data_IF_293284664652
#
_entry.id   IF_293284664652
#
_cell.length_a   1.000
_cell.length_b   1.000
_cell.length_c   1.000
_cell.angle_alpha   90.00
_cell.angle_beta   90.00
_cell.angle_gamma   90.00
#
_symmetry.space_group_name_H-M   'P 1'
#
loop_
_entity.id
_entity.type
_entity.pdbx_description
1 polymer ?
#
# COMPACT_ATOMS: atom_id res chain seq x y z
N UNK A 1 -7.62 -9.12 -0.40
CA UNK A 1 -7.47 -7.87 -1.59
C UNK A 1 -6.93 -7.58 -2.78
N UNK A 2 -7.71 -8.63 -3.39
CA UNK A 2 -6.82 -9.00 -4.77
C UNK A 2 -6.93 -7.64 -5.60
N UNK A 3 -5.80 -8.14 -6.89
CA UNK A 3 -5.56 -7.42 -7.71
C UNK A 3 -6.82 -7.29 -8.83
N UNK A 4 -7.38 -6.33 -8.81
CA UNK A 4 -8.34 -6.14 -9.93
C UNK A 4 -7.55 -5.68 -11.27
N UNK A 5 -7.98 -6.68 -12.36
CA UNK A 5 -6.93 -6.48 -13.52
C UNK A 5 -8.29 -6.75 -14.98
N UNK A 6 -8.13 -5.89 -15.99
CA UNK A 6 -8.76 -5.94 -17.01
C UNK A 6 -8.56 -7.62 -18.03
N UNK A 7 -8.99 -8.42 -18.32
CA UNK A 7 -9.24 -9.18 -19.15
C UNK A 7 -8.15 -9.52 -20.05
N UNK A 8 -8.67 -8.22 -20.94
CA UNK A 8 -7.04 -7.68 -21.86
C UNK A 8 -5.43 -7.99 -21.14
N UNK A 9 -5.51 -7.33 -20.42
CA UNK A 9 -4.26 -7.34 -19.72
C UNK A 9 -3.95 -9.01 -18.51
N UNK A 10 -4.65 -9.11 -17.88
CA UNK A 10 -4.38 -10.38 -17.87
C UNK A 10 -4.23 -11.86 -19.11
N UNK A 11 -4.83 -11.76 -19.96
CA UNK A 11 -4.36 -12.34 -21.54
C UNK A 11 -3.01 -11.80 -21.56
N UNK A 12 -2.55 -10.83 -21.97
CA UNK A 12 -1.15 -10.41 -22.43
C UNK A 12 0.01 -10.39 -21.27
N UNK A 13 -0.45 -11.03 -20.11
CA UNK A 13 0.32 -11.34 -18.93
C UNK A 13 0.40 -12.73 -18.74
N UNK A 14 -0.69 -13.42 -19.09
CA UNK A 14 -0.66 -15.22 -19.12
C UNK A 14 -1.01 -15.26 -17.98
N UNK A 15 -2.11 -14.43 -16.72
CA UNK A 15 -2.42 -14.77 -15.40
C UNK A 15 -3.72 -14.93 -15.45
N UNK A 16 -4.32 -15.88 -14.85
CA UNK A 16 -5.73 -16.35 -14.44
C UNK A 16 -6.44 -15.60 -12.85
N UNK A 17 -7.33 -15.50 -12.55
CA UNK A 17 -8.26 -15.50 -11.22
C UNK A 17 -7.31 -16.52 -10.15
N UNK A 18 -6.75 -16.20 -8.95
CA UNK A 18 -6.36 -16.40 -8.13
C UNK A 18 -4.68 -16.91 -8.31
N UNK A 19 -4.13 -16.82 -9.60
CA UNK A 19 -2.53 -16.35 -10.00
C UNK A 19 -2.13 -15.57 -9.19
N UNK A 20 -0.84 -15.33 -8.98
CA UNK A 20 -0.15 -14.35 -8.24
C UNK A 20 0.91 -13.20 -9.37
N UNK A 21 0.72 -11.87 -8.73
CA UNK A 21 1.33 -10.77 -9.72
C UNK A 21 1.78 -10.25 -8.36
N UNK A 22 3.29 -9.63 -9.00
CA UNK A 22 4.12 -8.52 -8.40
C UNK A 22 4.08 -7.21 -8.59
N UNK A 23 3.07 -6.17 -7.98
CA UNK A 23 3.13 -4.93 -7.92
C UNK A 23 4.39 -4.20 -7.68
N UNK A 24 5.11 -3.29 -8.57
CA UNK A 24 6.07 -2.75 -8.03
C UNK A 24 5.77 -1.28 -8.17
N UNK A 25 6.33 -0.85 -7.33
CA UNK A 25 5.87 0.82 -6.86
C UNK A 25 7.35 1.60 -7.24
N UNK A 26 7.25 3.37 -6.98
CA UNK A 26 8.69 3.77 -7.19
C UNK A 26 9.48 3.22 -5.64
N UNK A 27 9.04 2.93 -4.45
CA UNK A 27 9.80 3.10 -3.27
C UNK A 27 10.05 1.21 -3.21
N UNK A 28 8.84 0.32 -3.37
CA UNK A 28 9.03 -0.95 -3.20
C UNK A 28 8.29 -2.02 -3.95
N UNK A 29 7.98 -2.89 -3.16
CA UNK A 29 6.66 -3.85 -4.01
C UNK A 29 6.05 -4.82 -3.11
N UNK A 30 4.93 -5.27 -4.17
CA UNK A 30 3.85 -6.23 -3.29
C UNK A 30 3.83 -7.47 -4.10
N UNK A 31 3.35 -8.86 -3.38
CA UNK A 31 2.68 -9.90 -3.94
C UNK A 31 1.15 -10.33 -3.87
N UNK A 32 0.25 -10.23 -4.60
CA UNK A 32 -0.91 -10.70 -4.23
C UNK A 32 -1.65 -11.09 -5.43
N UNK A 33 -2.91 -11.75 -5.20
CA UNK A 33 -4.09 -12.56 -6.05
C UNK A 33 -4.30 -11.99 -7.15
N UNK A 34 -4.29 -12.43 -8.28
CA UNK A 34 -5.19 -11.76 -9.29
C UNK A 34 -6.65 -11.73 -9.13
N UNK A 35 -6.85 -10.55 -9.46
CA UNK A 35 -8.80 -10.79 -10.03
C UNK A 35 -9.23 -10.18 -11.25
N UNK A 36 -9.47 -10.92 -12.07
CA UNK A 36 -9.75 -11.08 -13.60
C UNK A 36 -11.09 -10.38 -13.64
N UNK A 37 -11.16 -8.91 -13.93
CA UNK A 37 -12.49 -8.92 -14.57
C UNK A 37 -12.93 -7.79 -15.07
N UNK A 38 -14.06 -7.43 -16.11
CA UNK A 38 -14.17 -6.17 -17.09
C UNK A 38 -14.60 -5.11 -16.48
N UNK A 39 -14.67 -4.85 -14.93
CA UNK A 39 -14.98 -3.85 -14.33
C UNK A 39 -13.86 -2.37 -13.96
N UNK A 40 -12.93 -3.06 -14.68
CA UNK A 40 -11.68 -1.94 -14.46
C UNK A 40 -11.12 -1.68 -16.09
N UNK A 41 -10.59 -0.33 -15.95
CA UNK A 41 -10.49 0.13 -17.56
C UNK A 41 -9.26 -0.56 -17.98
N UNK A 42 -8.46 -1.22 -19.35
CA UNK A 42 -7.81 -1.52 -19.37
C UNK A 42 -6.51 -0.44 -19.21
N UNK A 43 -5.27 -1.10 -18.98
CA UNK A 43 -4.10 -0.05 -18.43
C UNK A 43 -3.96 0.19 -16.91
N UNK A 44 -5.13 -0.22 -16.38
CA UNK A 44 -5.27 0.47 -14.77
C UNK A 44 -5.50 -1.23 -14.22
N UNK A 45 -4.54 -1.52 -12.96
CA UNK A 45 -4.99 -2.45 -11.63
C UNK A 45 -5.34 -1.61 -10.72
N UNK A 46 -6.23 -2.00 -9.86
CA UNK A 46 -7.24 -1.71 -8.63
C UNK A 46 -7.02 -3.11 -6.99
N UNK A 47 -6.47 -2.07 -6.05
CA UNK A 47 -6.65 -2.99 -4.97
C UNK A 47 -7.21 -2.12 -4.08
N UNK A 48 -7.71 -2.84 -2.89
CA UNK A 48 -8.51 -2.24 -2.21
C UNK A 48 -7.59 -2.01 -0.71
N UNK A 49 -7.48 -1.39 -0.23
CA UNK A 49 -6.86 -0.64 1.00
C UNK A 49 -7.39 -1.16 2.59
N UNK A 50 -8.46 -1.89 2.43
CA UNK A 50 -9.11 -1.61 3.56
C UNK A 50 -8.71 -3.35 4.56
N UNK A 51 -8.40 -4.66 3.78
CA UNK A 51 -7.43 -5.27 3.94
C UNK A 51 -6.45 -5.60 4.24
N UNK A 52 -5.44 -6.38 4.54
CA UNK A 52 -3.76 -6.63 4.79
C UNK A 52 -3.53 -6.18 5.94
N UNK A 53 -4.33 -6.66 7.36
CA UNK A 53 -3.94 -6.65 8.68
C UNK A 53 -2.78 -7.34 8.90
N UNK A 54 -2.20 -7.11 9.62
CA UNK A 54 -1.16 -7.77 10.22
C UNK A 54 -0.42 -7.65 11.22
N UNK A 55 -0.02 -8.73 12.16
CA UNK A 55 0.82 -8.53 13.10
C UNK A 55 2.05 -9.54 13.26
N UNK A 56 2.92 -9.52 14.77
CA UNK A 56 3.90 -9.96 14.32
C UNK A 56 3.42 -11.02 15.22
N UNK A 57 4.53 -12.29 15.47
CA UNK A 57 4.32 -13.65 16.13
C UNK A 57 4.41 -12.98 17.64
N UNK A 58 4.79 -12.18 18.08
CA UNK A 58 4.89 -11.55 18.99
C UNK A 58 3.82 -10.20 19.57
N UNK A 59 3.14 -9.59 18.88
CA UNK A 59 2.01 -8.89 18.87
C UNK A 59 0.91 -9.91 19.43
N UNK A 60 0.76 -9.03 20.78
CA UNK A 60 -0.89 -9.25 21.01
C UNK A 60 -2.00 -8.34 20.17
N UNK A 61 -2.81 -9.03 20.07
CA UNK A 61 -3.82 -8.19 19.24
C UNK A 61 -4.78 -9.31 18.83
N UNK A 62 -6.17 -8.71 17.79
CA UNK A 62 -6.79 -9.62 16.59
C UNK A 62 -6.22 -10.07 15.94
N UNK A 63 -7.22 -11.72 15.95
CA UNK A 63 -6.29 -12.81 15.09
C UNK A 63 -7.52 -13.23 14.37
N UNK A 64 -8.72 -12.04 14.26
CA UNK A 64 -9.78 -12.24 13.19
C UNK A 64 -9.51 -12.46 11.44
N UNK A 65 -9.15 -11.37 11.26
CA UNK A 65 -8.85 -11.15 10.32
C UNK A 65 -6.86 -10.38 9.80
N UNK A 66 -5.87 -10.76 10.78
CA UNK A 66 -4.88 -10.70 10.87
C UNK A 66 -3.71 -11.67 10.17
N UNK A 67 -3.14 -11.48 9.32
CA UNK A 67 -1.65 -12.54 8.35
C UNK A 67 -0.88 -12.35 9.56
N UNK A 68 -0.11 -13.36 10.43
CA UNK A 68 1.44 -13.25 11.13
C UNK A 68 2.12 -13.30 10.19
N UNK A 69 3.17 -12.00 10.37
CA UNK A 69 4.25 -11.69 9.44
C UNK A 69 5.16 -11.75 10.07
N UNK A 70 6.68 -11.85 9.29
CA UNK A 70 8.13 -11.40 9.68
C UNK A 70 8.59 -10.44 9.42
N UNK A 71 9.17 -9.77 9.87
CA UNK A 71 9.12 -8.55 9.87
C UNK A 71 11.28 -8.63 9.55
N UNK A 72 12.11 -8.40 8.32
CA UNK A 72 13.57 -8.41 8.21
C UNK A 72 14.08 -6.80 7.76
N UNK A 73 14.82 -6.48 8.49
CA UNK A 73 15.67 -5.44 8.51
C UNK A 73 16.64 -5.85 7.54
N UNK A 74 17.01 -5.58 6.11
CA UNK A 74 18.14 -5.67 5.00
C UNK A 74 19.24 -5.56 5.29
N UNK A 75 19.46 -3.95 6.11
CA UNK A 75 20.16 -3.11 5.69
C UNK A 75 19.85 -2.16 5.15
N UNK A 76 20.35 -1.04 5.03
CA UNK A 76 20.77 0.41 3.97
C UNK A 76 19.35 0.72 3.75
N UNK A 77 18.57 0.73 4.68
CA UNK A 77 16.95 1.22 4.86
C UNK A 77 16.10 0.51 3.80
N UNK A 78 16.26 -0.88 3.64
CA UNK A 78 15.42 -1.87 2.53
C UNK A 78 15.32 -2.80 4.02
N UNK A 79 13.53 -2.80 3.93
CA UNK A 79 12.66 -3.92 4.69
C UNK A 79 11.97 -5.09 3.66
N UNK A 80 12.37 -6.06 4.58
CA UNK A 80 10.86 -7.25 3.86
C UNK A 80 9.97 -7.79 5.01
N UNK A 81 8.95 -8.03 4.76
CA UNK A 81 7.88 -8.21 5.56
C UNK A 81 7.38 -9.78 4.77
N UNK A 82 7.41 -10.41 5.24
CA UNK A 82 7.14 -11.99 4.75
C UNK A 82 5.76 -12.55 5.37
N UNK A 83 4.83 -12.85 4.48
CA UNK A 83 3.94 -13.85 5.37
C UNK A 83 4.02 -15.10 5.86
N UNK A 84 3.68 -15.14 7.26
CA UNK A 84 4.24 -16.18 7.80
C UNK A 84 3.15 -17.52 7.89
N UNK A 85 2.01 -16.92 8.21
CA UNK A 85 0.64 -17.47 8.08
C UNK A 85 -0.79 -16.59 8.14
N UNK A 86 -1.28 -17.21 7.40
CA UNK A 86 -2.89 -16.54 7.31
C UNK A 86 -3.51 -16.99 8.42
N UNK A 87 -4.91 -16.30 8.49
CA UNK A 87 -5.91 -16.36 9.19
C UNK A 87 -6.13 -17.82 9.57
N UNK A 88 -6.29 -18.21 10.97
CA UNK A 88 -6.49 -19.72 11.40
C UNK A 88 -7.47 -19.71 12.17
N UNK A 89 -8.33 -20.50 12.74
CA UNK A 89 -9.09 -20.30 13.88
C UNK A 89 -7.96 -20.92 15.26
N UNK A 90 -8.31 -20.39 16.47
CA UNK A 90 -7.39 -20.86 17.70
C UNK A 90 -8.58 -20.55 18.95
N UNK A 91 -8.10 -21.80 19.51
CA UNK A 91 -8.56 -22.28 20.99
C UNK A 91 -8.51 -21.12 21.88
N UNK A 92 -9.78 -20.75 22.55
CA UNK A 92 -9.94 -19.94 23.59
C UNK A 92 -11.45 -20.43 24.39
N UNK A 93 -11.68 -19.57 25.12
CA UNK A 93 -13.12 -19.35 26.32
C UNK A 93 -13.98 -19.45 25.38
N UNK A 94 -13.91 -18.17 24.38
CA UNK A 94 -14.72 -17.75 23.12
C UNK A 94 -14.98 -18.59 22.45
N UNK A 95 -15.91 -19.52 21.82
CA UNK A 95 -16.33 -20.72 21.29
C UNK A 95 -16.06 -20.23 19.90
N UNK A 96 -16.41 -19.21 19.39
CA UNK A 96 -16.27 -17.89 18.16
C UNK A 96 -15.10 -18.04 17.45
N UNK A 97 -13.97 -18.09 18.55
CA UNK A 97 -12.49 -18.31 17.75
C UNK A 97 -11.71 -19.53 16.75
N UNK A 98 -12.49 -20.72 17.74
CA UNK A 98 -12.78 -21.83 16.97
C UNK A 98 -13.13 -21.97 15.29
N UNK A 99 -13.99 -20.82 14.82
CA UNK A 99 -15.38 -21.46 13.83
C UNK A 99 -14.51 -20.28 12.92
N UNK A 100 -13.51 -19.96 12.60
CA UNK A 100 -12.79 -18.89 11.80
C UNK A 100 -12.60 -20.15 10.45
N UNK A 101 -13.34 -19.75 9.88
CA UNK A 101 -13.21 -20.66 8.56
C UNK A 101 -12.41 -19.82 6.73
N UNK A 102 -12.38 -18.35 7.38
CA UNK A 102 -11.58 -17.58 6.23
C UNK A 102 -9.93 -18.23 6.58
N UNK A 103 -9.53 -17.77 5.58
CA UNK A 103 -7.93 -18.05 5.30
C UNK A 103 -7.06 -16.85 5.22
N UNK A 104 -7.76 -15.53 4.36
CA UNK A 104 -7.17 -15.14 3.53
C UNK A 104 -7.22 -13.22 4.50
N UNK A 105 -6.03 -13.00 4.83
CA UNK A 105 -6.27 -11.77 5.52
C UNK A 105 -5.58 -10.36 4.79
N UNK A 106 -5.27 -10.78 3.75
CA UNK A 106 -5.17 -9.89 2.71
C UNK A 106 -3.33 -9.14 2.97
N UNK A 107 -3.04 -7.98 2.09
CA UNK A 107 -2.03 -8.10 1.93
C UNK A 107 -1.71 -6.38 2.20
N UNK A 108 -1.02 -5.69 2.86
CA UNK A 108 -0.84 -4.56 3.43
C UNK A 108 0.14 -3.95 2.22
N UNK A 109 -0.57 -3.48 0.92
CA UNK A 109 0.15 -2.87 0.04
C UNK A 109 0.64 -1.06 0.15
N UNK A 110 -0.25 -0.48 1.54
CA UNK A 110 -0.14 1.03 1.36
C UNK A 110 0.98 0.92 1.98
N UNK A 111 1.93 0.34 2.30
CA UNK A 111 3.78 0.82 2.67
C UNK A 111 3.99 0.71 1.69
N UNK A 112 3.74 0.11 0.48
CA UNK A 112 4.93 0.29 -0.79
C UNK A 112 4.55 1.56 -1.58
N UNK A 113 3.59 2.48 -1.11
CA UNK A 113 2.67 3.58 -1.71
C UNK A 113 3.89 4.96 -1.58
N UNK A 114 4.41 5.61 -1.96
CA UNK A 114 5.11 6.37 -2.17
C UNK A 114 4.31 7.86 -1.60
N UNK A 115 4.94 8.86 -0.95
CA UNK A 115 4.30 9.79 -0.04
C UNK A 115 4.09 10.96 -0.97
N UNK A 116 3.23 10.94 -1.20
CA UNK A 116 2.89 12.06 -2.21
C UNK A 116 1.86 13.29 -1.98
N UNK A 117 1.86 14.22 -1.32
CA UNK A 117 0.92 15.35 -0.50
C UNK A 117 0.81 16.29 -1.84
N UNK A 118 -0.58 15.84 -1.90
CA UNK A 118 -1.42 17.48 -2.63
C UNK A 118 -0.69 18.82 -2.18
N UNK A 119 -0.43 19.14 -2.73
CA UNK A 119 0.59 20.57 -2.49
C UNK A 119 0.17 21.58 -1.71
N UNK A 120 -1.33 21.65 -1.49
CA UNK A 120 -2.66 22.79 -1.47
C UNK A 120 -2.85 22.49 -0.45
N UNK A 121 -3.68 21.23 0.04
CA UNK A 121 -4.39 20.69 0.93
C UNK A 121 -3.50 19.63 1.70
N UNK A 122 -2.17 18.79 1.46
CA UNK A 122 -1.51 18.10 2.35
C UNK A 122 -1.62 16.86 1.91
N UNK A 123 -3.33 16.53 1.52
CA UNK A 123 -3.50 15.21 1.51
C UNK A 123 -2.73 14.07 0.71
N UNK A 124 -2.74 12.93 0.85
CA UNK A 124 -2.28 12.01 0.07
C UNK A 124 -2.86 11.58 -1.07
N UNK A 125 -1.99 11.87 -2.08
CA UNK A 125 -2.78 11.16 -3.54
C UNK A 125 -2.24 9.52 -3.76
N UNK A 126 -3.03 9.13 -3.98
CA UNK A 126 -3.13 7.62 -3.87
C UNK A 126 -3.50 7.08 -5.13
N UNK A 127 -3.37 7.67 -6.05
CA UNK A 127 -2.85 7.31 -7.48
C UNK A 127 -1.46 7.25 -7.45
N UNK A 128 -1.00 5.79 -8.43
CA UNK A 128 0.12 5.87 -8.92
C UNK A 128 0.86 4.83 -9.62
N UNK A 129 1.46 5.57 -10.61
CA UNK A 129 2.21 4.17 -11.39
C UNK A 129 2.58 3.30 -10.92
N UNK A 130 2.22 2.08 -11.17
CA UNK A 130 2.72 1.11 -11.08
C UNK A 130 3.28 -0.05 -12.14
N UNK A 131 4.38 -0.74 -11.68
CA UNK A 131 4.86 -1.79 -12.99
C UNK A 131 4.49 -3.37 -12.42
N UNK A 132 4.04 -4.13 -13.33
CA UNK A 132 3.39 -5.82 -13.17
C UNK A 132 4.13 -6.19 -13.57
N UNK A 133 4.25 -7.78 -13.02
CA UNK A 133 5.16 -8.88 -13.56
C UNK A 133 4.62 -9.61 -12.68
N UNK A 134 4.82 -11.36 -12.86
CA UNK A 134 4.77 -12.65 -12.07
C UNK A 134 5.68 -12.38 -11.33
N UNK A 135 5.42 -12.61 -9.96
CA UNK A 135 6.53 -12.98 -8.79
C UNK A 135 7.98 -13.78 -9.56
N UNK A 136 8.73 -13.24 -9.11
CA UNK A 136 10.04 -14.28 -9.07
C UNK A 136 10.34 -15.58 -7.84
N UNK A 137 10.87 -16.47 -8.44
CA UNK A 137 11.67 -17.50 -7.51
C UNK A 137 11.18 -17.30 -6.58
N UNK A 138 10.56 -17.52 -5.58
CA UNK A 138 10.74 -17.15 -3.79
C UNK A 138 10.22 -16.03 -3.65
N UNK A 139 9.33 -15.44 -4.16
CA UNK A 139 8.36 -14.34 -4.20
C UNK A 139 6.70 -14.80 -4.02
N UNK A 140 6.67 -14.76 -2.58
CA UNK A 140 5.10 -15.39 -2.16
C UNK A 140 3.94 -14.75 -1.98
N UNK A 141 3.29 -15.01 -1.69
CA UNK A 141 1.52 -14.27 -1.62
C UNK A 141 1.82 -13.38 -0.16
N UNK A 142 1.63 -12.43 -0.05
CA UNK A 142 1.88 -11.33 0.78
C UNK A 142 3.14 -11.01 1.15
N UNK A 143 4.34 -11.15 0.31
CA UNK A 143 5.29 -11.04 0.37
C UNK A 143 5.31 -9.18 0.05
N UNK A 144 6.05 -8.52 0.98
CA UNK A 144 6.15 -7.04 0.66
C UNK A 144 7.59 -6.20 0.75
N UNK A 145 8.20 -5.63 -0.01
CA UNK A 145 9.57 -4.98 0.20
C UNK A 145 9.56 -3.28 0.23
N UNK A 146 10.18 -2.94 0.68
CA UNK A 146 10.52 -1.03 0.90
C UNK A 146 11.71 -0.78 1.16
N UNK A 147 12.50 0.34 0.62
CA UNK A 147 13.20 1.22 0.52
C UNK A 147 12.78 2.16 1.18
N UNK A 148 13.10 2.37 2.20
CA UNK A 148 12.87 3.72 3.11
C UNK A 148 13.87 4.82 2.53
N UNK A 149 15.21 4.32 1.80
CA UNK A 149 15.90 5.64 1.53
C UNK A 149 15.19 6.34 -0.13
N UNK A 150 14.64 4.96 -1.04
CA UNK A 150 14.11 5.88 -2.40
C UNK A 150 12.52 6.13 -1.46
N UNK A 151 11.74 5.82 -0.90
CA UNK A 151 10.83 6.88 -0.01
C UNK A 151 11.02 8.40 0.31
N UNK A 152 12.16 8.62 0.82
CA UNK A 152 12.75 9.83 1.17
C UNK A 152 13.13 10.45 0.29
N UNK A 153 13.95 9.94 -0.94
CA UNK A 153 14.14 11.07 -2.15
C UNK A 153 13.00 10.91 -2.75
N UNK A 154 12.03 10.35 -3.04
CA UNK A 154 10.63 10.22 -3.48
C UNK A 154 9.70 11.21 -3.36
N UNK A 155 9.76 11.72 -1.92
CA UNK A 155 9.13 12.70 -1.15
C UNK A 155 9.82 13.79 -1.42
N UNK A 156 11.17 14.09 -1.49
CA UNK A 156 11.53 15.25 -1.63
C UNK A 156 11.79 15.97 -3.47
N UNK A 157 11.74 14.98 -3.89
CA UNK A 157 11.53 15.03 -5.37
C UNK A 157 9.93 15.43 -6.28
N UNK A 158 8.66 14.63 -5.28
CA UNK A 158 7.67 15.05 -5.56
C UNK A 158 7.34 17.00 -4.95
N UNK A 159 7.72 17.53 -3.90
CA UNK A 159 7.82 18.36 -3.29
C UNK A 159 8.22 19.42 -4.30
N UNK A 160 9.82 19.01 -4.76
CA UNK A 160 10.44 20.27 -5.92
C UNK A 160 9.23 20.05 -6.76
N UNK A 161 8.45 18.76 -7.28
CA UNK A 161 7.68 18.77 -8.61
C UNK A 161 6.64 20.18 -8.12
N UNK A 162 5.82 19.84 -6.91
CA UNK A 162 4.74 20.38 -6.51
C UNK A 162 5.14 21.92 -6.87
N UNK A 163 6.26 22.49 -5.90
CA UNK A 163 6.81 23.87 -6.15
C UNK A 163 6.88 24.48 -7.05
N UNK A 164 7.18 23.34 -8.13
CA UNK A 164 7.76 24.39 -9.42
C UNK A 164 6.40 24.50 -9.73
N UNK A 165 5.66 23.87 -9.89
CA UNK A 165 4.15 24.01 -10.52
C UNK A 165 3.24 24.91 -9.94
N UNK A 166 3.43 25.10 -8.73
CA UNK A 166 2.46 26.12 -7.62
C UNK A 166 2.19 27.27 -8.00
N UNK A 167 1.42 28.11 -7.84
CA UNK A 167 0.96 29.09 -8.07
C UNK A 167 1.13 29.75 -6.60
N UNK A 168 1.62 30.28 -5.79
CA UNK A 168 0.84 31.31 -4.58
C UNK A 168 0.68 32.67 -4.46
N UNK A 169 -0.75 32.82 -4.84
CA UNK A 169 -1.62 34.18 -4.41
C UNK A 169 -1.41 34.36 -3.09
N UNK A 170 -0.89 35.75 -3.44
CA UNK A 170 -0.53 36.55 -2.35
C UNK A 170 0.31 36.17 -1.27
N UNK A 171 1.22 35.65 -2.10
CA UNK A 171 2.27 34.69 -1.29
C UNK A 171 1.87 33.85 -0.13
N UNK A 172 0.98 32.74 -0.55
CA UNK A 172 0.19 32.17 0.43
C UNK A 172 1.32 30.73 0.29
N UNK A 173 1.51 30.14 0.97
CA UNK A 173 2.03 28.47 0.89
C UNK A 173 0.41 27.83 0.52
N UNK A 174 -0.53 28.22 1.44
CA UNK A 174 -1.83 27.66 1.46
C UNK A 174 -3.04 28.42 1.37
N UNK A 175 -4.21 27.93 1.07
CA UNK A 175 -5.53 28.81 1.19
C UNK A 175 -5.84 28.98 2.77
N UNK A 176 -6.33 29.90 3.32
CA UNK A 176 -6.90 30.49 4.67
C UNK A 176 -8.14 29.55 5.36
N UNK A 177 -8.83 29.84 4.06
CA UNK A 177 -10.07 29.15 4.36
C UNK A 177 -10.39 27.73 4.40
N UNK A 178 -9.69 26.86 4.02
CA UNK A 178 -9.34 25.42 4.15
C UNK A 178 -9.27 24.70 5.65
N UNK A 179 -10.30 23.84 6.51
CA UNK A 179 -10.08 23.91 7.44
C UNK A 179 -9.40 22.74 7.85
N UNK A 180 -8.47 22.86 8.85
CA UNK A 180 -6.98 21.64 9.36
C UNK A 180 -7.53 21.17 10.97
N UNK A 181 -7.29 20.02 11.13
CA UNK A 181 -6.74 19.84 12.61
C UNK A 181 -5.69 20.85 13.35
N UNK A 182 -5.49 21.53 13.96
CA UNK A 182 -4.13 22.16 14.51
C UNK A 182 -3.72 23.08 13.35
N UNK A 183 -4.58 24.16 13.16
CA UNK A 183 -4.51 25.47 12.02
C UNK A 183 -2.92 26.14 11.85
N UNK A 184 -2.03 26.41 11.70
CA UNK A 184 -0.88 27.19 11.64
C UNK A 184 -1.22 28.54 12.52
N UNK A 185 0.00 29.05 12.99
CA UNK A 185 -0.19 30.63 13.21
C UNK A 185 -0.26 31.38 11.29
N UNK A 186 -0.74 32.43 11.83
CA UNK A 186 -1.03 33.11 10.33
C UNK A 186 0.44 33.37 9.89
N UNK A 187 1.08 34.14 10.55
CA UNK A 187 2.52 34.37 9.94
C UNK A 187 2.90 32.70 8.97
N UNK A 188 2.79 31.70 9.32
CA UNK A 188 3.18 30.42 8.64
C UNK A 188 2.40 30.11 7.61
N UNK A 189 1.55 30.62 6.76
CA UNK A 189 0.64 30.42 6.24
C UNK A 189 1.39 30.87 4.66
N UNK A 190 2.47 32.25 5.06
CA UNK A 190 3.23 33.16 4.33
C UNK A 190 4.44 32.72 3.95
N UNK A 191 5.02 32.01 2.42
CA UNK A 191 6.61 31.82 2.35
C UNK A 191 7.50 33.15 2.71
#
# INVERSE_FOLDING_TARGET
NPIWIHTKDAERLGVNNGDLLKITTAIGWFVDKVWVTEAIKPGVVACSHHIGRWRRQNDEGNRFMTNTVNIKNLGEGKWKMETVSGVEPWKTDDPDTNRVWWRDGGVHQNITHATNPDPISGAHCWHQKVSISKPEPGEKYGDIFVDTNKSFEHFKKWNEWAKARETHPNGLRRPLWMARPLHPQIENYYL
#
